data_IF_091954007747
#
_entry.id   IF_091954007747
#
_cell.length_a   1.000
_cell.length_b   1.000
_cell.length_c   1.000
_cell.angle_alpha   90.00
_cell.angle_beta   90.00
_cell.angle_gamma   90.00
#
_symmetry.space_group_name_H-M   'P 1'
#
loop_
_entity.id
_entity.type
_entity.pdbx_description
1 polymer ?
#
# COMPACT_ATOMS: atom_id res chain seq x y z
N UNK A 1 -26.84 -9.92 2.87
CA UNK A 1 -25.84 -9.97 3.33
C UNK A 1 -24.64 -9.32 2.88
N UNK A 2 -24.09 -8.29 2.64
CA UNK A 2 -22.47 -7.75 1.71
C UNK A 2 -21.66 -8.79 2.20
N UNK A 3 -21.06 -9.09 1.54
CA UNK A 3 -19.95 -10.35 1.55
C UNK A 3 -18.56 -10.12 1.87
N UNK A 4 -18.47 -9.43 3.09
CA UNK A 4 -16.88 -8.87 3.50
C UNK A 4 -15.85 -9.87 3.36
N UNK A 5 -16.53 -10.54 3.21
CA UNK A 5 -15.20 -12.06 2.91
C UNK A 5 -14.31 -11.58 1.28
N UNK A 6 -14.94 -11.07 0.84
CA UNK A 6 -14.91 -10.90 -0.53
C UNK A 6 -13.60 -9.70 -0.73
N UNK A 7 -14.08 -8.57 0.24
CA UNK A 7 -13.35 -7.43 0.46
C UNK A 7 -11.77 -7.85 0.85
N UNK A 8 -11.91 -8.68 1.60
CA UNK A 8 -10.55 -8.97 2.86
C UNK A 8 -9.31 -9.99 1.54
N UNK A 9 -10.43 -10.50 0.68
CA UNK A 9 -9.48 -11.18 -0.26
C UNK A 9 -8.89 -10.27 -1.19
N UNK A 10 -9.68 -9.43 -1.73
CA UNK A 10 -9.41 -8.04 -2.50
C UNK A 10 -8.11 -7.45 -2.27
N UNK A 11 -8.44 -6.98 -0.96
CA UNK A 11 -7.34 -6.41 -0.19
C UNK A 11 -6.38 -6.93 -0.17
N UNK A 12 -6.47 -8.25 -0.14
CA UNK A 12 -5.07 -9.20 -0.06
C UNK A 12 -4.13 -9.15 -1.17
N UNK A 13 -5.01 -9.29 -1.88
CA UNK A 13 -4.30 -9.63 -3.43
C UNK A 13 -3.58 -8.34 -4.22
N UNK A 14 -4.63 -6.55 -3.49
CA UNK A 14 -4.28 -5.61 -4.04
C UNK A 14 -2.81 -5.08 -3.09
N UNK A 15 -2.62 -5.97 -1.68
CA UNK A 15 -1.75 -5.77 -1.16
C UNK A 15 -0.10 -6.77 -1.52
N UNK A 16 -0.44 -7.89 -2.20
CA UNK A 16 0.46 -8.57 -2.39
C UNK A 16 0.98 -8.04 -3.46
N UNK A 17 0.68 -7.72 -4.07
CA UNK A 17 1.36 -7.07 -5.69
C UNK A 17 1.28 -4.98 -5.50
N UNK A 18 1.42 -4.35 -4.58
CA UNK A 18 1.29 -3.27 -4.12
C UNK A 18 2.75 -3.62 -2.97
N UNK A 19 3.09 -4.69 -2.27
CA UNK A 19 4.04 -5.31 -1.83
C UNK A 19 5.54 -5.09 -2.60
N UNK A 20 5.17 -6.38 -3.31
CA UNK A 20 6.02 -6.40 -4.91
C UNK A 20 6.76 -5.54 -5.81
N UNK A 21 5.87 -4.67 -6.18
CA UNK A 21 5.87 -3.66 -6.94
C UNK A 21 6.00 -2.02 -6.40
N UNK A 22 6.06 -2.20 -4.89
CA UNK A 22 6.08 -0.85 -4.25
C UNK A 22 4.96 0.51 -4.26
N UNK A 23 4.13 -0.14 -5.25
CA UNK A 23 2.48 0.59 -5.50
C UNK A 23 1.26 0.04 -6.09
N UNK A 24 0.07 0.42 -6.16
CA UNK A 24 -1.13 -0.39 -6.91
C UNK A 24 -1.61 0.99 -7.68
N UNK A 25 -2.07 0.56 -9.44
CA UNK A 25 -2.84 1.88 -9.62
C UNK A 25 -4.44 1.59 -9.63
N UNK A 26 -5.13 2.73 -9.45
CA UNK A 26 -6.30 2.76 -9.43
C UNK A 26 -7.08 2.25 -10.67
N UNK A 27 -6.63 1.42 -12.21
CA UNK A 27 -6.67 0.48 -12.67
C UNK A 27 -6.86 -0.69 -12.29
N UNK A 28 -5.37 -0.86 -11.80
CA UNK A 28 -5.27 -2.50 -10.82
C UNK A 28 -6.46 -2.52 -9.95
N UNK A 29 -7.41 -1.47 -9.24
CA UNK A 29 -7.91 -1.28 -8.12
C UNK A 29 -9.15 -1.62 -9.20
N UNK A 30 -9.38 -1.14 -10.02
CA UNK A 30 -10.94 -1.00 -10.65
C UNK A 30 -10.80 -2.54 -11.40
N UNK A 31 -9.79 -3.25 -12.09
CA UNK A 31 -9.46 -4.66 -12.68
C UNK A 31 -10.14 -5.74 -11.69
N UNK A 32 -9.36 -5.90 -10.48
CA UNK A 32 -9.59 -6.18 -9.28
C UNK A 32 -11.46 -6.30 -8.64
N UNK A 33 -11.87 -5.33 -8.77
CA UNK A 33 -12.99 -4.77 -8.27
C UNK A 33 -13.89 -4.71 -9.14
N UNK A 34 -13.96 -4.84 -10.62
CA UNK A 34 -14.82 -5.17 -11.43
C UNK A 34 -15.55 -6.34 -11.82
N UNK A 35 -14.79 -7.27 -11.11
CA UNK A 35 -15.75 -9.01 -10.69
C UNK A 35 -16.45 -8.48 -9.73
N UNK A 36 -16.69 -7.71 -8.77
CA UNK A 36 -17.47 -7.20 -7.82
C UNK A 36 -17.98 -6.37 -7.57
N UNK A 37 -19.01 -6.31 -7.30
CA UNK A 37 -20.62 -5.18 -7.69
C UNK A 37 -20.50 -4.17 -6.13
N UNK A 38 -18.83 -3.16 -6.18
CA UNK A 38 -18.60 -2.39 -5.44
C UNK A 38 -19.00 -0.94 -5.83
N UNK A 39 -19.55 0.14 -4.68
CA UNK A 39 -20.11 1.60 -4.64
C UNK A 39 -18.53 2.04 -4.42
N UNK A 40 -18.74 3.77 -4.99
CA UNK A 40 -17.37 4.17 -5.00
C UNK A 40 -16.70 4.59 -3.73
N UNK A 41 -18.10 4.55 -2.37
CA UNK A 41 -17.56 4.11 -1.13
C UNK A 41 -16.41 2.98 -1.08
N UNK A 42 -16.73 2.01 -1.21
CA UNK A 42 -15.92 0.56 -1.17
C UNK A 42 -14.20 1.21 -1.69
N UNK A 43 -14.26 1.51 -2.66
CA UNK A 43 -13.01 1.67 -3.48
C UNK A 43 -12.01 2.78 -2.85
N UNK A 44 -12.59 3.61 -2.01
CA UNK A 44 -11.97 4.69 -1.35
C UNK A 44 -12.05 3.95 0.45
N UNK A 45 -12.39 3.26 1.09
CA UNK A 45 -12.27 2.45 1.81
C UNK A 45 -10.82 1.41 1.87
N UNK A 46 -10.55 1.06 0.56
CA UNK A 46 -9.71 -0.20 0.16
C UNK A 46 -8.15 0.87 -0.27
N UNK A 47 -8.69 1.95 -0.81
CA UNK A 47 -7.37 2.69 -1.59
C UNK A 47 -6.68 3.07 0.15
N UNK A 48 -7.74 3.36 1.07
CA UNK A 48 -7.08 3.75 2.77
C UNK A 48 -6.66 2.54 3.02
N UNK A 49 -6.98 1.35 3.17
CA UNK A 49 -6.59 0.45 3.50
C UNK A 49 -5.00 0.01 3.10
N UNK A 50 -4.89 0.43 2.00
CA UNK A 50 -3.82 0.26 0.74
C UNK A 50 -2.51 1.33 1.42
N UNK A 51 -2.99 2.61 1.61
CA UNK A 51 -2.10 3.29 2.19
C UNK A 51 -1.65 3.30 3.73
N UNK A 52 -2.86 2.93 4.44
CA UNK A 52 -2.44 2.35 5.54
C UNK A 52 -1.17 1.14 6.31
N UNK A 53 -1.60 0.28 4.56
CA UNK A 53 -0.36 -0.44 4.78
C UNK A 53 0.93 -0.44 4.05
N UNK A 54 1.03 1.06 3.98
CA UNK A 54 2.24 1.74 3.26
C UNK A 54 2.58 1.15 1.94
N UNK A 55 1.24 1.14 1.44
CA UNK A 55 1.19 0.71 -0.14
C UNK A 55 0.71 2.30 -0.68
N UNK A 56 1.12 2.74 -2.29
CA UNK A 56 0.74 4.12 -2.43
C UNK A 56 0.15 3.99 -3.39
N UNK A 57 -0.83 4.32 -3.76
CA UNK A 57 -2.17 4.22 -4.98
C UNK A 57 -2.16 5.38 -5.88
N UNK A 58 -1.54 5.02 -7.12
CA UNK A 58 -1.25 5.85 -8.31
C UNK A 58 -2.45 6.27 -9.21
N UNK A 59 -2.64 7.50 -10.19
CA UNK A 59 -3.61 7.01 -11.34
C UNK A 59 -2.85 6.08 -12.23
N UNK A 60 -3.66 5.91 -13.54
CA UNK A 60 -2.71 5.21 -14.69
C UNK A 60 -1.45 6.32 -15.09
N UNK A 61 -1.83 7.05 -15.14
CA UNK A 61 -0.98 8.08 -16.13
C UNK A 61 0.35 8.15 -14.94
N UNK A 62 0.41 8.05 -13.90
CA UNK A 62 1.47 8.23 -12.78
C UNK A 62 2.45 6.83 -12.82
N UNK A 63 2.28 6.12 -13.36
CA UNK A 63 3.18 4.73 -13.05
C UNK A 63 4.34 5.22 -13.71
N UNK A 64 4.24 5.95 -14.71
CA UNK A 64 6.00 6.53 -14.59
C UNK A 64 7.28 7.07 -13.41
N UNK A 65 5.97 7.94 -12.84
CA UNK A 65 6.40 8.38 -11.72
C UNK A 65 6.73 7.51 -10.53
N UNK A 66 6.06 6.59 -10.42
CA UNK A 66 5.81 5.13 -9.59
C UNK A 66 7.16 4.99 -8.69
N UNK A 67 8.35 5.04 -9.92
CA UNK A 67 9.64 4.65 -9.58
C UNK A 67 10.34 5.33 -8.63
N UNK A 68 10.29 6.64 -8.86
CA UNK A 68 10.60 8.00 -7.14
C UNK A 68 9.94 7.54 -6.49
N UNK A 69 8.67 7.26 -6.15
CA UNK A 69 8.07 7.48 -4.82
C UNK A 69 8.17 6.17 -4.35
N UNK A 70 8.30 4.79 -5.24
CA UNK A 70 8.65 3.78 -3.87
C UNK A 70 10.23 3.90 -3.28
N UNK A 71 10.88 4.68 -3.75
CA UNK A 71 12.20 4.62 -3.13
C UNK A 71 12.58 5.55 -1.69
N UNK A 72 11.66 6.65 -1.88
CA UNK A 72 11.17 7.25 -0.77
C UNK A 72 10.63 6.82 0.72
N UNK A 73 9.54 5.60 0.16
CA UNK A 73 8.76 4.79 1.06
C UNK A 73 9.17 3.59 2.05
N UNK A 74 10.46 3.02 1.40
CA UNK A 74 11.37 2.25 1.84
C UNK A 74 12.52 2.55 2.70
N UNK A 75 12.74 3.86 2.41
CA UNK A 75 13.85 4.48 3.45
C UNK A 75 13.09 4.37 5.23
N UNK A 76 11.72 4.58 5.38
CA UNK A 76 11.01 4.99 6.56
C UNK A 76 11.25 3.64 7.80
N UNK A 77 11.78 2.44 7.40
CA UNK A 77 11.61 1.31 7.88
C UNK A 77 13.01 0.94 8.99
N UNK A 78 14.11 1.96 8.86
CA UNK A 78 15.43 1.35 9.19
C UNK A 78 15.98 2.25 10.36
N UNK A 79 14.94 2.49 10.93
CA UNK A 79 15.48 3.70 12.72
C UNK A 79 14.80 2.82 13.36
N UNK A 80 15.30 1.28 14.10
CA UNK A 80 15.12 0.85 15.24
C UNK A 80 16.60 0.15 15.30
N UNK A 81 17.79 1.50 16.01
CA UNK A 81 19.38 0.80 16.81
C UNK A 81 19.18 1.94 17.57
N UNK A 82 18.30 1.70 18.94
CA UNK A 82 19.05 2.40 20.45
C UNK A 82 20.21 1.52 20.81
N UNK A 83 21.78 1.78 20.44
CA UNK A 83 22.19 1.61 21.99
C UNK A 83 23.10 2.70 22.17
N UNK A 84 23.10 3.25 23.18
CA UNK A 84 23.27 3.90 24.21
C UNK A 84 24.60 3.33 24.81
N UNK A 85 26.01 3.29 24.19
CA UNK A 85 27.04 3.23 24.79
C UNK A 85 27.86 3.96 25.71
N UNK A 86 26.89 4.83 26.48
CA UNK A 86 27.91 5.06 27.67
C UNK A 86 29.72 4.66 27.82
N UNK A 87 30.27 5.99 27.21
CA UNK A 87 31.70 5.29 26.90
C UNK A 87 32.55 6.51 27.74
N UNK A 88 32.53 6.34 29.52
CA UNK A 88 33.41 7.15 30.74
C UNK A 88 34.92 7.21 29.71
N UNK A 89 34.93 8.76 29.55
CA UNK A 89 35.90 9.11 29.54
C UNK A 89 36.95 9.18 30.96
N UNK A 90 37.18 8.90 31.64
CA UNK A 90 38.48 8.97 33.15
C UNK A 90 39.35 10.05 32.29
#
# INVERSE_FOLDING_TARGET
MKDLQTDKELIRTLVSKGIKQGFVTFNDINDVFSDYVLSADNIDETISLLQDSGINVLEQSDEDEASSIVESSRLKDGIDDDDVSDTSIK
#
